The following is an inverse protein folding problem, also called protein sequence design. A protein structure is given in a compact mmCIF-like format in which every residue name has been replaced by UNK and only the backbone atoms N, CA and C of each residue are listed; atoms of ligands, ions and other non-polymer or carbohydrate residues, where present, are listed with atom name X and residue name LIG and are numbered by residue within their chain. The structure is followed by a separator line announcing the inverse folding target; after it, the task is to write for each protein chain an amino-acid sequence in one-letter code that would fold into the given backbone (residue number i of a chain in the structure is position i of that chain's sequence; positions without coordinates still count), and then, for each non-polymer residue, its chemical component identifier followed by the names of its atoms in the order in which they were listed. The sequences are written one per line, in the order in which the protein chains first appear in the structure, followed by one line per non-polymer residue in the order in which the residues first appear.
data_IF_268795672784
#
_entry.id   IF_268795672784
#
_cell.length_a   1.000
_cell.length_b   1.000
_cell.length_c   1.000
_cell.angle_alpha   90.00
_cell.angle_beta   90.00
_cell.angle_gamma   90.00
#
_symmetry.space_group_name_H-M   'P 1'
#
loop_
_entity.id
_entity.type
_entity.pdbx_description
1 polymer ?
#
# COMPACT_ATOMS: atom_id res chain seq x y z
N UNK A 1 3.77 -17.64 9.99
CA UNK A 1 4.13 -17.01 8.01
C UNK A 1 4.95 -17.68 7.79
N UNK A 2 4.83 -18.78 6.60
CA UNK A 2 6.01 -19.00 6.11
C UNK A 2 6.68 -18.15 5.51
N UNK A 3 8.15 -18.18 5.55
CA UNK A 3 9.45 -17.22 5.52
C UNK A 3 9.31 -16.60 4.48
N UNK A 4 8.85 -17.10 3.18
CA UNK A 4 8.79 -17.32 1.88
C UNK A 4 7.57 -15.66 1.63
N UNK A 5 6.80 -16.41 2.14
CA UNK A 5 5.74 -15.16 2.02
C UNK A 5 5.89 -13.47 3.33
N UNK A 6 6.60 -13.63 3.88
CA UNK A 6 6.80 -12.36 4.52
C UNK A 6 8.04 -11.73 3.58
N UNK A 7 8.94 -12.92 3.31
CA UNK A 7 9.91 -11.59 2.60
C UNK A 7 9.20 -11.12 1.15
N UNK A 8 8.10 -11.70 0.44
CA UNK A 8 7.33 -11.30 -0.53
C UNK A 8 6.84 -10.57 -0.25
N UNK A 9 6.12 -10.13 1.45
CA UNK A 9 4.80 -9.10 1.58
C UNK A 9 5.86 -8.03 1.80
N UNK A 10 7.01 -8.13 2.34
CA UNK A 10 7.66 -7.06 2.60
C UNK A 10 8.44 -6.10 1.03
N UNK A 11 8.84 -7.32 0.36
CA UNK A 11 9.29 -6.21 -0.94
C UNK A 11 7.61 -5.99 -1.71
N UNK A 12 6.65 -6.29 -1.77
CA UNK A 12 5.48 -5.79 -2.21
C UNK A 12 4.98 -4.53 -1.22
N UNK A 13 5.82 -4.33 0.10
CA UNK A 13 5.50 -3.14 0.77
C UNK A 13 6.45 -2.24 0.27
N UNK A 14 7.62 -2.55 0.11
CA UNK A 14 8.17 -1.63 -0.15
C UNK A 14 8.54 -0.99 -1.90
N UNK A 15 7.70 -1.71 -2.43
CA UNK A 15 7.40 -0.93 -3.90
C UNK A 15 6.11 -0.65 -4.04
N UNK A 16 5.29 -0.64 -2.99
CA UNK A 16 4.25 0.54 -2.71
C UNK A 16 2.68 -0.30 -3.20
N UNK A 17 3.12 -1.82 -3.65
CA UNK A 17 1.82 -2.41 -4.01
C UNK A 17 1.00 -3.45 -3.25
N UNK A 18 -0.20 -3.18 -3.29
CA UNK A 18 -1.15 -4.34 -2.61
C UNK A 18 -0.93 -5.75 -3.09
N UNK A 19 -1.36 -6.38 -2.02
CA UNK A 19 -0.98 -8.35 -2.17
C UNK A 19 -1.84 -8.87 -1.11
N UNK A 20 -2.24 -10.16 -1.58
CA UNK A 20 -3.30 -10.82 -0.92
C UNK A 20 -2.88 -12.05 -0.41
N UNK A 21 -3.29 -11.89 1.23
CA UNK A 21 -2.45 -13.54 1.15
C UNK A 21 -4.32 -14.00 1.41
N UNK A 22 -4.35 -15.34 0.82
CA UNK A 22 -5.30 -16.13 1.09
C UNK A 22 -4.91 -17.89 2.14
N UNK A 23 -6.16 -17.65 3.03
CA UNK A 23 -6.18 -18.37 4.18
C UNK A 23 -7.45 -19.92 3.87
N UNK A 24 -7.05 -21.01 4.04
CA UNK A 24 -7.57 -21.72 4.67
C UNK A 24 -8.31 -21.92 5.43
N UNK A 25 -9.96 -21.45 6.01
CA UNK A 25 -9.89 -21.76 7.35
C UNK A 25 -10.42 -23.54 7.89
N UNK A 26 -10.22 -24.13 7.13
CA UNK A 26 -10.38 -25.39 7.45
C UNK A 26 -8.90 -26.82 7.23
N UNK A 27 -8.36 -26.41 6.67
CA UNK A 27 -6.91 -26.69 6.43
C UNK A 27 -5.85 -25.72 6.71
N UNK A 28 -4.68 -26.15 6.90
CA UNK A 28 -3.43 -25.05 6.98
C UNK A 28 -2.80 -24.89 6.19
N UNK A 29 -3.81 -24.42 4.90
CA UNK A 29 -3.13 -24.31 3.53
C UNK A 29 -2.93 -22.57 2.90
N UNK A 30 -1.95 -22.12 3.12
CA UNK A 30 -2.28 -20.54 2.40
C UNK A 30 -1.30 -20.21 1.08
N UNK A 31 -1.97 -19.16 0.67
CA UNK A 31 -1.36 -18.62 -0.59
C UNK A 31 -1.06 -17.25 -0.61
N UNK A 32 -0.38 -16.51 -1.23
CA UNK A 32 0.25 -14.98 -1.71
C UNK A 32 -0.29 -14.82 -3.20
N UNK A 33 -1.01 -13.79 -2.96
CA UNK A 33 -1.11 -12.91 -4.20
C UNK A 33 -0.52 -12.15 -4.31
N UNK A 34 0.52 -11.88 -5.39
CA UNK A 34 1.45 -10.41 -5.38
C UNK A 34 1.03 -10.68 -6.94
N UNK A 35 0.45 -9.29 -7.36
CA UNK A 35 0.01 -8.94 -9.10
C UNK A 35 1.66 -8.41 -9.40
N UNK A 36 2.37 -8.04 -8.91
CA UNK A 36 4.06 -7.78 -9.30
C UNK A 36 4.89 -8.70 -9.40
N UNK A 37 4.35 -9.89 -8.95
CA UNK A 37 5.75 -10.96 -8.45
C UNK A 37 4.66 -12.30 -9.35
N UNK A 38 5.19 -13.10 -10.21
CA UNK A 38 4.28 -14.16 -10.94
C UNK A 38 4.83 -15.48 -10.61
N UNK A 39 5.60 -15.31 -9.49
CA UNK A 39 6.35 -16.17 -8.46
C UNK A 39 4.93 -16.84 -7.46
N UNK A 40 3.90 -16.75 -7.89
CA UNK A 40 2.65 -17.03 -6.94
C UNK A 40 3.26 -18.36 -5.71
N UNK A 41 3.12 -18.00 -4.61
CA UNK A 41 3.16 -18.96 -3.51
C UNK A 41 3.37 -20.52 -4.25
N UNK A 42 4.30 -21.32 -4.20
CA UNK A 42 5.12 -22.41 -4.39
C UNK A 42 3.93 -23.37 -5.23
N UNK A 43 2.76 -23.14 -5.17
CA UNK A 43 1.61 -24.15 -5.52
C UNK A 43 0.91 -23.63 -6.87
N UNK A 44 1.12 -22.34 -6.45
CA UNK A 44 -0.49 -21.72 -7.38
C UNK A 44 -1.24 -21.52 -6.92
N UNK A 45 -2.06 -19.96 -7.03
CA UNK A 45 -3.26 -19.76 -6.58
C UNK A 45 -4.76 -20.78 -7.42
N UNK A 46 -5.44 -21.63 -6.62
CA UNK A 46 -6.72 -22.57 -7.17
C UNK A 46 -6.98 -21.09 -8.65
N UNK A 47 -7.39 -21.26 -10.30
CA UNK A 47 -8.02 -20.18 -10.71
C UNK A 47 -9.29 -20.47 -10.14
N UNK A 48 -10.14 -20.67 -9.35
CA UNK A 48 -11.45 -20.43 -9.00
C UNK A 48 -11.35 -19.60 -7.96
N UNK A 49 -10.04 -19.76 -6.90
CA UNK A 49 -9.95 -18.55 -6.15
C UNK A 49 -9.07 -17.07 -6.68
N UNK A 50 -8.62 -17.66 -7.51
CA UNK A 50 -7.49 -16.00 -7.86
C UNK A 50 -8.79 -14.89 -8.51
N UNK A 51 -9.36 -15.27 -9.59
CA UNK A 51 -10.63 -14.14 -9.17
C UNK A 51 -11.47 -13.60 -8.26
N UNK A 52 -11.31 -13.93 -6.97
CA UNK A 52 -11.78 -13.14 -5.35
C UNK A 52 -10.55 -12.41 -4.96
N UNK A 53 -9.14 -13.53 -5.16
CA UNK A 53 -8.62 -12.43 -4.73
C UNK A 53 -7.75 -11.17 -5.81
N UNK A 54 -7.85 -11.51 -6.80
CA UNK A 54 -7.87 -10.40 -7.87
C UNK A 54 -8.76 -9.22 -7.63
N UNK A 55 -10.16 -9.65 -7.00
CA UNK A 55 -11.37 -8.80 -6.63
C UNK A 55 -10.67 -7.72 -5.38
N UNK A 56 -10.52 -8.72 -4.35
CA UNK A 56 -10.41 -8.21 -3.02
C UNK A 56 -9.09 -7.08 -2.74
N UNK A 57 -8.10 -7.19 -3.79
CA UNK A 57 -7.00 -5.98 -4.39
C UNK A 57 -7.68 -4.80 -4.13
N UNK A 58 -9.02 -4.38 -4.61
CA UNK A 58 -9.74 -3.19 -4.28
C UNK A 58 -10.21 -3.15 -3.32
N UNK A 59 -9.91 -3.58 -2.20
CA UNK A 59 -10.27 -3.39 -1.08
C UNK A 59 -9.69 -3.23 -0.17
N UNK A 60 -9.65 -2.27 1.37
CA UNK A 60 -8.53 -3.48 2.36
C UNK A 60 -9.50 -3.73 3.42
N UNK A 61 -8.81 -4.93 4.10
CA UNK A 61 -9.22 -5.45 5.40
C UNK A 61 -9.13 -7.18 4.96
N UNK A 62 -10.28 -7.38 5.40
CA UNK A 62 -10.17 -9.03 5.13
C UNK A 62 -11.70 -9.52 5.36
N UNK A 63 -11.69 -10.56 4.30
CA UNK A 63 -13.36 -10.99 3.84
C UNK A 63 -12.83 -12.35 3.96
N UNK A 64 -14.30 -12.85 4.64
CA UNK A 64 -14.61 -14.47 4.09
C UNK A 64 -15.36 -14.88 3.17
N UNK A 65 -14.77 -15.69 2.39
CA UNK A 65 -15.54 -16.51 1.20
C UNK A 65 -15.36 -18.02 1.33
N UNK A 66 -16.74 -18.73 0.88
CA UNK A 66 -16.75 -19.76 0.60
C UNK A 66 -16.83 -20.63 -1.19
N UNK A 67 -15.86 -21.87 -1.13
CA UNK A 67 -15.77 -22.16 -2.55
C UNK A 67 -15.82 -23.51 -2.12
N UNK A 68 -16.54 -24.44 -3.16
CA UNK A 68 -16.48 -25.76 -2.96
C UNK A 68 -16.82 -26.73 -1.67
N UNK A 69 -17.69 -26.03 -0.99
CA UNK A 69 -17.88 -26.71 0.55
C UNK A 69 -16.85 -26.17 1.59
N UNK A 70 -15.95 -25.56 1.01
CA UNK A 70 -14.62 -25.04 2.13
C UNK A 70 -14.86 -23.46 2.53
N UNK A 71 -14.11 -23.35 3.42
CA UNK A 71 -13.99 -21.32 4.05
C UNK A 71 -12.90 -20.67 3.62
N UNK A 72 -12.93 -19.69 3.49
CA UNK A 72 -11.61 -19.21 3.23
C UNK A 72 -11.48 -17.86 3.11
N UNK A 73 -10.22 -17.16 4.00
CA UNK A 73 -10.27 -15.79 4.46
C UNK A 73 -9.08 -15.11 3.25
N UNK A 74 -9.28 -14.27 2.67
CA UNK A 74 -8.87 -13.18 2.29
C UNK A 74 -8.77 -12.44 3.34
N UNK A 75 -6.95 -11.79 3.24
CA UNK A 75 -6.10 -10.79 3.97
C UNK A 75 -6.04 -9.54 2.56
N UNK A 76 -6.34 -8.64 2.53
CA UNK A 76 -5.55 -7.47 1.59
C UNK A 76 -4.46 -6.74 2.51
N UNK A 77 -3.20 -7.13 2.14
CA UNK A 77 -2.22 -6.33 2.47
C UNK A 77 -1.71 -4.81 2.01
N UNK A 78 -2.22 -3.93 2.20
CA UNK A 78 -1.72 -2.54 1.47
C UNK A 78 -0.83 -2.11 2.06
N UNK A 79 0.19 -0.99 1.07
CA UNK A 79 1.02 0.07 1.95
C UNK A 79 -0.23 1.01 2.06
N UNK A 80 0.56 1.26 2.89
CA UNK A 80 -0.11 3.21 3.48
C UNK A 80 -0.66 3.47 2.34
N UNK A 81 -1.87 4.54 2.54
CA UNK A 81 -2.52 5.61 2.08
C UNK A 81 -1.66 7.07 1.80
N UNK A 82 -0.93 7.39 0.60
CA UNK A 82 -0.05 8.19 0.02
C UNK A 82 -0.95 9.50 0.29
N UNK A 83 -0.58 10.87 0.55
CA UNK A 83 -1.11 12.08 0.71
C UNK A 83 0.61 12.97 0.04
N UNK A 84 0.12 13.49 -0.83
CA UNK A 84 0.96 14.66 -1.83
C UNK A 84 0.28 15.68 -1.39
N UNK A 85 1.45 16.79 -0.35
CA UNK A 85 1.12 18.04 0.08
C UNK A 85 1.23 18.73 -1.03
N UNK A 86 0.99 19.30 -2.17
CA UNK A 86 1.84 20.70 -2.73
C UNK A 86 1.67 22.31 -2.41
N UNK A 87 2.76 22.84 -2.21
CA UNK A 87 2.84 23.87 -1.16
C UNK A 87 3.06 23.73 0.25
N UNK A 88 3.86 24.33 1.18
CA UNK A 88 4.18 24.25 2.04
C UNK A 88 3.61 25.43 2.74
N UNK A 89 2.74 25.81 2.86
CA UNK A 89 2.43 27.23 3.26
C UNK A 89 1.33 27.01 4.69
N UNK A 90 0.85 27.54 5.66
CA UNK A 90 0.63 27.65 6.76
C UNK A 90 -0.70 26.82 7.14
N UNK A 91 -1.38 26.59 6.08
CA UNK A 91 -2.76 25.35 6.04
C UNK A 91 -2.06 23.74 6.02
N UNK A 92 -0.52 23.66 5.47
CA UNK A 92 0.03 22.37 5.31
C UNK A 92 0.78 22.11 6.87
N UNK A 93 0.97 22.85 7.18
CA UNK A 93 1.38 23.37 9.00
C UNK A 93 0.21 22.38 9.67
N UNK A 94 -1.35 22.88 9.48
CA UNK A 94 -1.97 22.16 10.12
C UNK A 94 -2.92 20.73 9.60
N UNK A 95 -2.38 20.74 8.32
CA UNK A 95 -3.00 19.46 7.45
C UNK A 95 -2.26 17.83 7.93
N UNK A 96 -0.99 18.24 7.40
CA UNK A 96 -0.10 17.15 7.61
C UNK A 96 0.29 16.55 8.90
N UNK A 97 0.36 17.21 10.39
CA UNK A 97 0.03 16.01 11.44
C UNK A 97 -1.29 15.73 11.14
N UNK A 98 -2.46 15.78 10.92
CA UNK A 98 -4.00 15.47 10.93
C UNK A 98 -3.87 14.06 9.94
N UNK A 99 -3.07 14.62 8.79
CA UNK A 99 -2.80 13.14 7.72
C UNK A 99 -2.17 12.04 8.42
N UNK A 100 -0.93 12.50 9.06
CA UNK A 100 -0.28 11.35 9.87
C UNK A 100 -0.91 10.36 10.38
N UNK A 101 -1.96 11.54 11.55
CA UNK A 101 -2.59 10.82 12.54
C UNK A 101 -3.21 9.89 12.00
N UNK A 102 -3.65 9.93 10.73
CA UNK A 102 -5.06 9.27 10.08
C UNK A 102 -4.47 8.15 9.30
N UNK A 103 -2.94 8.28 9.36
CA UNK A 103 -2.05 6.92 8.83
C UNK A 103 -1.59 7.44 7.64
N UNK A 104 -1.49 8.50 6.90
CA UNK A 104 -1.37 8.46 5.56
C UNK A 104 0.27 8.59 5.42
N UNK A 105 0.98 7.83 4.76
CA UNK A 105 2.78 8.21 3.96
C UNK A 105 2.10 10.03 3.38
N UNK A 106 2.93 10.67 4.21
CA UNK A 106 2.64 12.30 3.70
C UNK A 106 4.07 12.55 2.79
N UNK A 107 4.40 13.01 2.18
CA UNK A 107 5.02 13.91 1.16
C UNK A 107 4.85 15.24 0.68
N UNK A 108 5.87 16.45 1.33
CA UNK A 108 5.53 17.65 0.92
C UNK A 108 6.23 18.11 0.14
N UNK A 109 5.95 18.75 -0.96
CA UNK A 109 6.54 19.14 -2.31
C UNK A 109 6.32 20.90 -2.43
N UNK A 110 7.40 21.38 -2.15
CA UNK A 110 7.58 23.44 -2.46
C UNK A 110 8.89 23.62 -3.23
N UNK A 111 9.00 24.10 -3.97
CA UNK A 111 10.43 24.17 -4.93
C UNK A 111 10.71 25.34 -3.65
N UNK A 112 10.09 26.10 -2.87
CA UNK A 112 10.98 26.95 -2.37
C UNK A 112 11.48 26.79 -0.70
N UNK A 113 12.82 26.19 -0.58
CA UNK A 113 13.28 25.68 0.94
C UNK A 113 13.00 26.58 2.25
N UNK A 114 12.96 28.08 1.82
CA UNK A 114 12.50 28.40 2.61
C UNK A 114 10.79 28.54 3.61
N UNK A 115 10.29 27.85 3.10
CA UNK A 115 8.29 27.82 3.54
C UNK A 115 8.92 25.87 3.84
N UNK A 116 9.73 24.82 3.13
CA UNK A 116 9.36 24.03 3.70
C UNK A 116 10.79 23.15 4.26
N UNK A 117 10.71 23.57 5.87
CA UNK A 117 12.05 23.27 6.60
C UNK A 117 11.82 22.18 7.32
N UNK A 118 13.15 21.59 7.61
CA UNK A 118 12.53 20.12 8.85
C UNK A 118 11.86 20.99 10.23
N UNK A 119 12.07 21.66 10.58
CA UNK A 119 11.86 22.55 11.73
C UNK A 119 10.24 22.34 11.25
N UNK A 120 9.67 23.43 10.70
CA UNK A 120 8.21 23.33 10.19
C UNK A 120 7.40 21.84 10.09
N UNK A 121 8.21 21.17 9.22
CA UNK A 121 7.58 19.49 9.00
C UNK A 121 8.15 18.38 9.23
N UNK A 122 8.65 17.98 10.77
CA UNK A 122 9.32 16.58 11.80
C UNK A 122 8.85 15.91 10.57
N UNK A 123 9.60 14.60 10.86
CA UNK A 123 9.54 13.19 9.96
C UNK A 123 8.66 12.85 9.06
N UNK A 124 8.52 13.90 8.03
CA UNK A 124 8.06 13.77 6.88
C UNK A 124 9.02 13.86 5.74
N UNK A 125 8.81 13.53 4.23
CA UNK A 125 9.51 13.46 3.33
C UNK A 125 9.18 15.06 2.54
N UNK A 126 10.40 15.78 2.32
CA UNK A 126 10.29 17.32 1.88
C UNK A 126 11.13 17.86 0.92
N UNK A 127 10.38 17.54 -0.45
CA UNK A 127 11.09 17.21 -1.49
C UNK A 127 10.84 18.95 -2.59
N UNK A 128 11.88 19.74 -2.08
CA UNK A 128 12.32 21.13 -2.73
C UNK A 128 13.00 21.01 -4.26
N UNK A 129 11.80 20.75 -4.55
CA UNK A 129 10.94 20.62 -5.98
C UNK A 129 9.80 21.22 -6.68
N UNK A 130 10.28 21.45 -7.72
CA UNK A 130 8.49 22.47 -8.81
C UNK A 130 7.59 20.60 -8.73
N UNK A 131 6.48 20.94 -8.52
CA UNK A 131 6.00 19.52 -8.76
C UNK A 131 5.33 18.75 -9.65
N UNK A 132 6.04 19.83 -11.01
CA UNK A 132 6.10 18.85 -12.06
C UNK A 132 6.91 17.74 -12.26
N UNK A 133 8.10 18.14 -11.72
CA UNK A 133 9.08 17.35 -12.06
C UNK A 133 9.23 16.46 -10.85
N UNK A 134 8.80 16.23 -10.11
CA UNK A 134 8.24 15.14 -8.91
C UNK A 134 7.15 14.40 -9.50
N UNK A 135 6.33 14.67 -10.20
CA UNK A 135 5.13 13.77 -10.72
C UNK A 135 5.31 13.04 -11.51
N UNK A 136 6.38 13.56 -12.34
CA UNK A 136 7.02 12.57 -13.62
C UNK A 136 8.10 11.39 -12.92
N UNK A 137 8.45 12.11 -11.80
CA UNK A 137 9.25 10.69 -11.50
C UNK A 137 7.88 9.72 -10.81
N UNK A 138 7.17 10.25 -10.09
CA UNK A 138 6.67 9.46 -9.18
C UNK A 138 4.92 8.76 -9.74
N UNK A 139 5.08 7.31 -9.42
CA UNK A 139 4.31 6.33 -9.84
C UNK A 139 3.17 6.83 -8.43
N UNK A 140 1.61 7.09 -9.50
CA UNK A 140 0.62 7.73 -8.76
C UNK A 140 -0.08 6.37 -8.98
N UNK A 141 -0.95 6.41 -7.82
CA UNK A 141 -1.62 5.03 -7.79
C UNK A 141 -3.20 5.52 -7.08
N UNK A 142 -4.44 4.32 -7.48
CA UNK A 142 -5.42 4.54 -6.69
C UNK A 142 -5.39 5.04 -4.91
N UNK A 143 -4.38 4.97 -4.25
CA UNK A 143 -4.29 5.05 -3.14
C UNK A 143 -3.47 6.71 -3.05
N UNK A 144 -2.84 7.20 -3.97
CA UNK A 144 -2.29 8.28 -3.63
C UNK A 144 -3.57 9.80 -4.07
N UNK A 145 -3.50 10.51 -2.78
CA UNK A 145 -4.19 11.48 -2.94
C UNK A 145 -3.36 12.74 -3.21
#
# INVERSE_FOLDING_TARGET
MKIEHLSAAVQAQADKRPIVLLRSLDSDERWLLDPGNTQDSRHGIPTTLRARCVEALKHDGASVFESDGRRYLLQTISPPYRLLVIGAVHIAQALIPMARTAGYAVTLIDPRPAFATPERFPDIEVLNAWPQQVMDELTLTSRTA
#
